data_IF_509965037324
#
_entry.id   IF_509965037324
#
_cell.length_a   1.000
_cell.length_b   1.000
_cell.length_c   1.000
_cell.angle_alpha   90.00
_cell.angle_beta   90.00
_cell.angle_gamma   90.00
#
_symmetry.space_group_name_H-M   'P 1'
#
loop_
_entity.id
_entity.type
_entity.pdbx_description
1 polymer ?
#
# COMPACT_ATOMS: atom_id res chain seq x y z
N UNK A 1 20.38 14.15 -24.82
CA UNK A 1 20.17 13.91 -23.65
C UNK A 1 18.89 14.17 -22.98
N UNK A 2 18.17 15.16 -23.25
CA UNK A 2 17.09 15.44 -22.94
C UNK A 2 15.67 14.60 -23.76
N UNK A 3 16.04 14.38 -24.90
CA UNK A 3 15.47 13.05 -25.90
C UNK A 3 15.34 11.92 -24.73
N UNK A 4 16.34 11.44 -24.45
CA UNK A 4 16.28 10.22 -23.19
C UNK A 4 15.94 10.33 -22.84
N UNK A 5 15.44 11.29 -22.03
CA UNK A 5 15.36 11.17 -20.16
C UNK A 5 13.47 11.43 -20.45
N UNK A 6 13.03 12.24 -22.09
CA UNK A 6 12.24 12.26 -22.14
C UNK A 6 11.40 11.15 -22.47
N UNK A 7 12.10 10.07 -23.28
CA UNK A 7 11.69 9.00 -23.48
C UNK A 7 11.33 7.89 -22.68
N UNK A 8 12.13 8.05 -21.37
CA UNK A 8 12.76 6.72 -20.32
C UNK A 8 11.36 7.31 -19.53
N UNK A 9 11.24 8.46 -19.22
CA UNK A 9 10.20 9.01 -18.22
C UNK A 9 8.93 8.59 -18.78
N UNK A 10 8.70 8.80 -20.25
CA UNK A 10 7.42 8.43 -20.56
C UNK A 10 7.28 7.28 -20.29
N UNK A 11 8.20 6.20 -21.01
CA UNK A 11 7.82 4.82 -20.67
C UNK A 11 7.66 4.39 -19.18
N UNK A 12 8.27 4.62 -18.30
CA UNK A 12 8.28 4.69 -16.86
C UNK A 12 6.73 5.59 -16.49
N UNK A 13 6.41 6.23 -16.46
CA UNK A 13 4.83 7.26 -16.68
C UNK A 13 3.56 5.52 -16.94
N UNK A 14 3.75 5.18 -17.96
CA UNK A 14 2.77 4.43 -19.07
C UNK A 14 2.90 2.91 -18.13
N UNK A 15 4.42 2.29 -17.83
CA UNK A 15 4.46 1.71 -16.63
C UNK A 15 3.29 1.42 -15.61
N UNK A 16 3.72 2.86 -14.75
CA UNK A 16 3.07 3.30 -13.45
C UNK A 16 1.27 3.54 -13.47
N UNK A 17 1.11 3.95 -14.31
CA UNK A 17 -0.07 4.07 -14.80
C UNK A 17 -1.25 2.81 -15.02
N UNK A 18 -0.04 1.71 -15.96
CA UNK A 18 -1.01 0.19 -16.17
C UNK A 18 -0.79 -0.20 -15.11
N UNK A 19 0.18 -0.25 -14.15
CA UNK A 19 0.28 -0.78 -12.91
C UNK A 19 -0.63 -0.39 -11.84
N UNK A 20 -1.06 1.33 -11.70
CA UNK A 20 -2.05 1.85 -11.29
C UNK A 20 -3.74 1.11 -11.31
N UNK A 21 -3.58 1.23 -13.02
CA UNK A 21 -5.39 0.47 -13.53
C UNK A 21 -5.49 -1.13 -12.91
N UNK A 22 -3.90 -1.69 -12.83
CA UNK A 22 -4.12 -3.11 -12.39
C UNK A 22 -4.60 -2.81 -10.44
N UNK A 23 -3.80 -1.84 -9.98
CA UNK A 23 -4.05 -2.15 -8.57
C UNK A 23 -5.22 -1.06 -8.06
N UNK A 24 -5.64 -0.09 -8.59
CA UNK A 24 -7.29 -0.17 -8.44
C UNK A 24 -8.13 -0.41 -8.22
N UNK A 25 -8.23 -1.70 -9.02
CA UNK A 25 -9.76 -2.32 -8.25
C UNK A 25 -9.82 -3.29 -7.15
N UNK A 26 -8.37 -3.56 -7.08
CA UNK A 26 -7.89 -5.11 -5.88
C UNK A 26 -7.66 -3.87 -4.65
N UNK A 27 -7.14 -2.65 -4.40
CA UNK A 27 -7.32 -1.27 -3.41
C UNK A 27 -8.69 -1.11 -2.70
N UNK A 28 -9.45 -1.28 -4.07
CA UNK A 28 -11.02 -0.97 -3.64
C UNK A 28 -11.87 -2.13 -2.94
N UNK A 29 -11.21 -3.35 -3.52
CA UNK A 29 -12.05 -5.10 -2.71
C UNK A 29 -11.61 -4.67 -1.55
N UNK A 30 -10.29 -4.29 -0.71
CA UNK A 30 -9.55 -4.73 0.39
C UNK A 30 -10.16 -3.89 0.93
N UNK A 31 -9.78 -2.17 0.81
CA UNK A 31 -11.11 -1.05 1.19
C UNK A 31 -12.47 -1.56 2.03
N UNK A 32 -13.19 -1.99 1.06
CA UNK A 32 -14.73 -2.51 1.61
C UNK A 32 -14.15 -3.64 2.21
N UNK A 33 -13.20 -4.42 2.42
CA UNK A 33 -13.44 -5.26 3.49
C UNK A 33 -12.74 -5.13 4.84
N UNK A 34 -12.15 -4.31 4.88
CA UNK A 34 -11.51 -3.42 5.85
C UNK A 34 -12.71 -1.87 6.54
N UNK A 35 -13.46 -1.30 5.51
CA UNK A 35 -13.92 -0.23 5.91
C UNK A 35 -14.79 0.08 4.56
N UNK A 36 -16.41 -0.62 4.75
CA UNK A 36 -17.29 -0.15 4.00
C UNK A 36 -17.43 1.54 3.10
N UNK A 37 -17.90 1.94 4.76
CA UNK A 37 -18.13 3.43 4.68
C UNK A 37 -17.05 4.27 3.66
N UNK A 38 -16.02 3.82 3.65
CA UNK A 38 -14.83 4.52 3.03
C UNK A 38 -14.93 4.57 1.34
N UNK A 39 -15.02 5.62 0.57
CA UNK A 39 -15.53 5.57 -0.58
C UNK A 39 -13.81 6.41 -1.36
N UNK A 40 -12.93 5.83 -1.86
CA UNK A 40 -11.70 6.36 -2.04
C UNK A 40 -11.59 5.96 -3.49
N UNK A 41 -10.94 6.88 -4.22
CA UNK A 41 -9.90 6.49 -5.68
C UNK A 41 -8.65 6.74 -5.44
N UNK A 42 -8.02 5.62 -6.72
CA UNK A 42 -6.91 6.56 -6.97
C UNK A 42 -6.45 6.90 -8.38
N UNK A 43 -5.73 7.97 -8.23
CA UNK A 43 -5.13 8.62 -9.36
C UNK A 43 -3.59 8.44 -9.54
N UNK A 44 -3.09 8.97 -10.93
CA UNK A 44 -1.83 8.63 -11.31
C UNK A 44 -1.94 10.09 -11.27
N UNK A 45 -0.74 10.81 -10.77
CA UNK A 45 0.08 11.75 -10.70
C UNK A 45 1.53 12.05 -11.59
N UNK A 46 1.18 12.67 -13.09
CA UNK A 46 2.30 11.76 -14.23
C UNK A 46 3.11 13.06 -13.77
N UNK A 47 3.85 14.14 -12.94
CA UNK A 47 4.67 14.55 -12.51
C UNK A 47 5.02 15.62 -13.56
N UNK A 48 4.27 16.02 -13.75
CA UNK A 48 3.87 17.37 -15.10
C UNK A 48 4.86 16.51 -16.49
N UNK A 49 4.81 15.42 -16.71
CA UNK A 49 4.79 14.84 -18.05
C UNK A 49 3.03 14.89 -18.33
N UNK A 50 3.50 15.20 -19.72
CA UNK A 50 2.33 15.15 -20.99
C UNK A 50 1.79 14.03 -21.57
N UNK A 51 0.78 14.02 -22.12
CA UNK A 51 0.48 12.55 -22.76
C UNK A 51 1.33 12.17 -24.08
N UNK A 52 1.84 13.11 -24.70
CA UNK A 52 2.82 12.90 -25.78
C UNK A 52 4.63 13.90 -25.41
N UNK A 53 5.29 12.91 -26.03
CA UNK A 53 6.55 13.56 -25.79
C UNK A 53 7.26 14.98 -26.37
N UNK A 54 6.39 15.26 -27.16
CA UNK A 54 6.93 16.74 -27.72
C UNK A 54 6.35 17.70 -26.92
N UNK A 55 5.25 17.31 -26.64
CA UNK A 55 4.33 18.35 -25.55
C UNK A 55 5.23 18.70 -23.90
N UNK A 56 5.51 17.45 -23.24
CA UNK A 56 6.76 17.41 -22.07
C UNK A 56 7.65 17.81 -22.89
N UNK A 57 8.42 17.59 -23.73
CA UNK A 57 9.71 18.55 -24.14
C UNK A 57 9.34 20.26 -24.21
N UNK A 58 8.77 20.57 -24.75
CA UNK A 58 8.00 21.56 -24.64
C UNK A 58 7.66 22.53 -23.53
N UNK A 59 7.60 21.93 -22.14
CA UNK A 59 7.14 22.00 -21.18
C UNK A 59 8.58 22.16 -20.36
N UNK A 60 9.28 21.20 -20.64
CA UNK A 60 10.57 21.24 -19.76
C UNK A 60 11.70 22.53 -20.43
N UNK A 61 11.37 22.71 -21.45
CA UNK A 61 12.12 23.98 -22.25
C UNK A 61 11.86 25.14 -21.81
N UNK A 62 10.66 25.29 -21.46
CA UNK A 62 10.13 26.66 -20.88
C UNK A 62 10.29 26.82 -19.43
N UNK A 63 10.38 25.81 -18.78
CA UNK A 63 10.77 25.82 -17.49
C UNK A 63 12.29 25.82 -16.94
N UNK A 64 13.66 25.59 -18.10
CA UNK A 64 15.11 25.07 -17.69
C UNK A 64 15.16 26.46 -16.75
N UNK A 65 14.99 27.56 -17.19
CA UNK A 65 15.55 28.50 -16.24
C UNK A 65 15.37 28.37 -15.04
N UNK A 66 14.16 27.93 -14.57
CA UNK A 66 13.78 27.61 -13.05
C UNK A 66 14.45 26.37 -12.83
N UNK A 67 14.42 25.67 -13.42
CA UNK A 67 15.19 24.64 -13.07
C UNK A 67 16.78 24.82 -12.66
N UNK A 68 17.65 25.43 -13.48
CA UNK A 68 18.74 26.10 -13.19
C UNK A 68 18.79 26.88 -12.01
N UNK A 69 18.02 27.65 -11.55
CA UNK A 69 17.74 28.37 -10.32
C UNK A 69 17.83 27.46 -8.91
N UNK A 70 16.63 26.38 -9.20
CA UNK A 70 16.33 25.52 -8.16
C UNK A 70 17.19 24.44 -7.87
N UNK A 71 18.21 23.95 -8.38
CA UNK A 71 19.08 22.95 -8.45
C UNK A 71 18.73 21.84 -9.13
N UNK A 72 17.19 21.88 -9.22
CA UNK A 72 16.37 20.23 -9.38
C UNK A 72 15.97 20.44 -10.36
N UNK A 73 15.13 19.31 -11.13
CA UNK A 73 14.37 19.44 -11.98
C UNK A 73 12.86 19.48 -11.27
N UNK A 74 11.73 20.31 -12.14
CA UNK A 74 10.34 20.44 -11.52
C UNK A 74 9.15 19.75 -12.28
N UNK A 75 10.20 18.71 -13.41
CA UNK A 75 9.27 17.97 -14.16
C UNK A 75 9.89 16.55 -14.55
N UNK A 76 9.43 15.32 -14.25
CA UNK A 76 10.18 14.00 -14.60
C UNK A 76 9.19 12.69 -13.49
N UNK A 77 9.29 11.67 -13.77
CA UNK A 77 9.17 10.56 -13.18
C UNK A 77 9.55 10.72 -11.71
N UNK A 78 10.58 11.46 -11.39
CA UNK A 78 10.75 11.42 -9.92
C UNK A 78 9.91 12.79 -9.02
N UNK A 79 9.19 13.22 -9.61
CA UNK A 79 7.68 13.92 -9.40
C UNK A 79 6.52 13.32 -9.67
N UNK A 80 6.26 12.25 -9.99
CA UNK A 80 4.99 11.50 -10.59
C UNK A 80 4.39 11.14 -8.76
N UNK A 81 3.64 10.51 -8.37
CA UNK A 81 3.29 10.09 -7.89
C UNK A 81 1.78 9.54 -7.35
N UNK A 82 1.21 9.05 -6.69
CA UNK A 82 -0.10 8.28 -6.90
C UNK A 82 -0.96 8.70 -5.69
N UNK A 83 -1.90 9.66 -5.77
CA UNK A 83 -2.90 10.16 -5.02
C UNK A 83 -3.80 9.16 -4.67
N UNK A 84 -4.72 9.37 -2.97
CA UNK A 84 -5.63 8.84 -2.70
C UNK A 84 -6.50 9.71 -1.98
N UNK A 85 -8.03 9.83 -2.95
CA UNK A 85 -8.70 10.82 -2.64
C UNK A 85 -10.04 9.76 -1.79
N UNK A 86 -10.55 10.46 -0.80
CA UNK A 86 -11.61 10.42 -0.02
C UNK A 86 -12.69 11.11 -0.59
N UNK A 87 -13.90 10.03 -0.83
CA UNK A 87 -14.91 11.41 -1.50
C UNK A 87 -14.15 12.26 -2.90
N UNK A 88 -13.59 13.32 -2.65
CA UNK A 88 -14.07 14.35 -3.20
C UNK A 88 -12.34 15.22 -3.49
N UNK A 89 -11.91 14.66 -2.31
CA UNK A 89 -10.70 15.62 -1.77
C UNK A 89 -9.59 14.49 -1.10
N UNK A 90 -8.49 15.06 -1.25
CA UNK A 90 -7.37 14.65 -1.04
C UNK A 90 -7.16 13.59 -0.15
N UNK A 91 -7.29 12.46 0.38
CA UNK A 91 -6.97 11.49 1.55
C UNK A 91 -6.05 12.21 2.75
N UNK A 92 -5.14 12.43 1.95
CA UNK A 92 -3.99 13.17 3.23
C UNK A 92 -3.99 14.26 3.73
N UNK A 93 -5.12 14.84 3.13
CA UNK A 93 -5.40 16.31 3.73
C UNK A 93 -6.87 15.99 4.55
N UNK A 94 -7.84 14.89 4.43
CA UNK A 94 -9.27 15.27 4.98
C UNK A 94 -9.32 13.84 5.53
N UNK A 95 -8.68 12.54 5.39
CA UNK A 95 -8.90 11.69 6.71
C UNK A 95 -8.53 11.73 7.59
N UNK A 96 -9.32 11.48 8.36
CA UNK A 96 -8.98 11.15 9.94
C UNK A 96 -8.07 9.68 10.28
N UNK A 97 -6.95 10.64 11.49
CA UNK A 97 -6.05 9.14 11.28
C UNK A 97 -6.48 7.69 11.78
N UNK A 98 -7.88 6.91 11.90
CA UNK A 98 -7.86 5.68 11.93
C UNK A 98 -8.17 5.34 10.69
N UNK A 99 -8.99 6.15 9.41
CA UNK A 99 -9.05 6.01 8.19
C UNK A 99 -7.64 6.16 7.49
N UNK A 100 -6.99 7.20 7.87
CA UNK A 100 -5.80 7.21 7.06
C UNK A 100 -4.72 6.01 7.24
N UNK A 101 -5.06 5.39 8.51
CA UNK A 101 -4.50 3.59 8.95
C UNK A 101 -5.14 2.50 8.07
N UNK A 102 -6.46 2.82 7.94
CA UNK A 102 -7.36 1.76 7.47
C UNK A 102 -6.97 1.78 5.19
N UNK A 103 -6.77 3.28 5.06
CA UNK A 103 -6.63 3.18 3.74
C UNK A 103 -5.25 3.05 3.01
N UNK A 104 -4.17 3.29 4.37
CA UNK A 104 -2.52 2.71 4.12
C UNK A 104 -2.78 1.02 3.84
N UNK A 105 -3.64 0.68 5.13
CA UNK A 105 -3.65 -1.18 5.18
C UNK A 105 -3.94 -1.87 3.79
N UNK A 106 -4.85 -1.22 3.30
CA UNK A 106 -5.52 -1.59 2.12
C UNK A 106 -4.45 -1.57 1.09
N UNK A 107 -4.29 -0.13 0.82
CA UNK A 107 -3.06 -0.25 -0.36
C UNK A 107 -2.03 -1.26 0.16
N UNK A 108 -1.10 -1.23 1.04
CA UNK A 108 0.05 -2.08 1.12
C UNK A 108 -0.60 -3.55 0.76
N UNK A 109 -1.61 -3.83 1.50
CA UNK A 109 -2.42 -5.34 1.36
C UNK A 109 -3.09 -5.34 -0.16
N UNK A 110 -3.40 -4.50 -1.20
CA UNK A 110 -3.62 -4.61 -1.78
C UNK A 110 -2.40 -5.02 -3.07
N UNK A 111 -1.34 -3.89 -2.85
CA UNK A 111 -0.12 -4.38 -3.70
C UNK A 111 0.26 -6.12 -3.37
N UNK A 112 0.20 -6.80 -2.37
CA UNK A 112 0.52 -8.01 -1.94
C UNK A 112 -0.17 -8.84 -2.77
N UNK A 113 -1.64 -8.63 -2.24
CA UNK A 113 -2.56 -9.57 -3.28
C UNK A 113 -2.82 -9.53 -4.67
N UNK A 114 -2.13 -8.39 -5.06
CA UNK A 114 -2.01 -7.73 -7.00
C UNK A 114 -0.61 -8.94 -7.16
N UNK A 115 0.66 -8.70 -6.69
CA UNK A 115 1.53 -9.40 -6.51
C UNK A 115 1.45 -10.73 -6.59
N UNK A 116 0.79 -11.77 -5.77
CA UNK A 116 0.29 -12.70 -5.78
C UNK A 116 -0.95 -13.24 -6.47
N UNK A 117 -1.38 -12.73 -6.77
CA UNK A 117 -2.12 -12.49 -8.77
C UNK A 117 -1.48 -12.67 -9.46
N UNK A 118 -0.47 -11.69 -9.81
CA UNK A 118 0.48 -11.69 -11.21
C UNK A 118 1.23 -12.82 -11.20
N UNK A 119 1.74 -13.28 -9.95
CA UNK A 119 2.92 -14.24 -9.98
C UNK A 119 2.97 -15.51 -9.88
N UNK A 120 1.24 -15.57 -8.94
CA UNK A 120 1.00 -17.01 -8.44
C UNK A 120 1.78 -17.26 -7.08
N UNK A 121 2.49 -16.59 -6.95
CA UNK A 121 3.10 -16.62 -5.59
C UNK A 121 2.76 -15.95 -4.16
N UNK A 122 2.22 -16.30 -2.92
CA UNK A 122 2.10 -15.99 -2.04
C UNK A 122 3.19 -14.98 -1.19
N UNK A 123 2.89 -13.84 -1.27
CA UNK A 123 3.65 -12.80 -0.30
C UNK A 123 3.59 -13.37 1.09
N UNK A 124 4.36 -12.56 2.02
CA UNK A 124 4.52 -12.53 3.85
C UNK A 124 4.41 -11.08 4.46
N UNK A 125 3.27 -11.09 5.19
CA UNK A 125 2.98 -9.62 5.35
C UNK A 125 3.42 -9.95 7.19
N UNK A 126 4.19 -8.70 6.80
CA UNK A 126 4.47 -8.58 8.29
C UNK A 126 3.62 -6.98 8.81
N UNK A 127 3.35 -7.54 10.35
CA UNK A 127 2.64 -6.38 11.25
C UNK A 127 3.07 -6.45 11.89
N UNK A 128 3.40 -5.66 12.61
CA UNK A 128 4.03 -4.99 14.06
C UNK A 128 2.66 -4.11 14.65
N UNK A 129 2.66 -4.45 15.68
CA UNK A 129 2.16 -4.63 17.25
C UNK A 129 -0.19 -4.94 16.62
N UNK A 130 -0.02 -5.76 15.73
CA UNK A 130 -1.06 -6.09 15.23
C UNK A 130 -2.32 -6.01 16.39
N UNK A 131 -3.55 -4.77 16.17
CA UNK A 131 -4.38 -4.95 16.60
C UNK A 131 -4.17 -3.51 17.50
N UNK A 132 -3.09 -2.88 17.70
CA UNK A 132 -2.80 -1.39 18.13
C UNK A 132 -3.60 -0.30 17.74
N UNK A 133 -4.31 0.31 18.79
CA UNK A 133 -5.17 1.21 18.23
C UNK A 133 -6.18 1.09 17.33
N UNK A 134 -6.63 -0.42 17.46
CA UNK A 134 -7.88 -0.48 16.32
C UNK A 134 -9.08 -1.46 17.51
N UNK A 135 -9.80 -1.16 17.07
CA UNK A 135 -11.37 -1.63 18.21
C UNK A 135 -11.41 -3.12 17.41
N UNK A 136 -12.15 -3.94 18.46
CA UNK A 136 -12.37 -5.30 18.01
C UNK A 136 -12.65 -5.71 16.42
N UNK A 137 -13.61 -4.35 16.27
CA UNK A 137 -14.44 -5.04 14.53
C UNK A 137 -13.28 -4.75 13.38
N UNK A 138 -12.79 -3.81 13.90
CA UNK A 138 -11.37 -3.18 13.19
C UNK A 138 -10.28 -4.28 12.93
N UNK A 139 -10.24 -5.09 13.99
CA UNK A 139 -8.93 -5.99 13.90
C UNK A 139 -9.92 -7.45 13.42
N UNK A 140 -11.14 -7.48 13.36
CA UNK A 140 -11.51 -8.89 12.67
C UNK A 140 -11.57 -8.72 11.49
N UNK A 141 -12.04 -7.52 10.53
CA UNK A 141 -11.74 -7.09 9.19
C UNK A 141 -10.36 -7.29 8.87
N UNK A 142 -9.72 -6.44 9.31
CA UNK A 142 -8.05 -6.93 9.45
C UNK A 142 -7.96 -8.68 8.73
N UNK A 143 -8.30 -9.07 10.16
CA UNK A 143 -8.03 -10.79 9.66
C UNK A 143 -8.92 -11.50 8.42
N UNK A 144 -9.81 -11.02 8.40
CA UNK A 144 -10.73 -11.39 7.40
C UNK A 144 -10.04 -11.11 6.03
N UNK A 145 -9.76 -9.59 5.63
CA UNK A 145 -8.53 -9.20 4.68
C UNK A 145 -7.40 -10.02 4.33
N UNK A 146 -6.36 -10.22 5.33
CA UNK A 146 -5.61 -11.10 5.31
C UNK A 146 -5.64 -12.73 4.58
N UNK A 147 -7.18 -13.13 5.15
CA UNK A 147 -7.01 -14.78 5.06
C UNK A 147 -7.61 -14.46 3.41
N UNK A 148 -8.39 -13.56 3.09
CA UNK A 148 -9.12 -13.48 1.42
C UNK A 148 -7.98 -12.94 0.70
N UNK A 149 -7.07 -12.98 1.03
CA UNK A 149 -5.82 -12.45 0.11
C UNK A 149 -4.80 -13.74 0.45
N UNK A 150 -4.87 -14.78 0.98
CA UNK A 150 -3.94 -16.32 1.04
C UNK A 150 -2.79 -16.30 1.37
N UNK A 151 -1.99 -14.81 1.80
CA UNK A 151 -0.95 -14.69 2.37
C UNK A 151 -0.33 -15.27 3.48
N UNK A 152 0.91 -15.52 3.70
CA UNK A 152 1.69 -15.90 4.89
C UNK A 152 1.50 -14.43 5.67
N UNK A 153 1.09 -14.56 7.20
CA UNK A 153 1.02 -13.61 7.98
C UNK A 153 2.10 -13.87 8.91
N UNK A 154 3.27 -12.59 9.66
CA UNK A 154 3.84 -12.77 10.76
C UNK A 154 3.53 -11.51 11.61
N UNK A 155 2.86 -11.72 12.91
CA UNK A 155 2.00 -10.65 13.52
C UNK A 155 2.54 -10.84 14.69
N UNK A 156 3.56 -9.03 15.28
CA UNK A 156 3.46 -9.10 16.91
C UNK A 156 2.38 -8.39 17.11
N UNK A 157 2.34 -8.91 18.84
CA UNK A 157 1.02 -8.42 19.82
C UNK A 157 1.81 -8.22 20.96
N UNK A 158 1.60 -7.04 21.74
CA UNK A 158 1.54 -7.03 23.16
C UNK A 158 0.51 -7.47 24.26
N UNK A 159 -1.08 -7.82 23.45
CA UNK A 159 -2.00 -7.74 24.48
C UNK A 159 -2.06 -9.85 23.17
N UNK A 160 -2.71 -10.23 24.34
CA UNK A 160 -3.44 -12.00 24.11
C UNK A 160 -4.47 -11.36 22.68
N UNK A 161 -4.25 -12.42 21.69
CA UNK A 161 -4.85 -11.69 20.39
C UNK A 161 -6.38 -13.52 20.55
N UNK A 162 -6.76 -13.56 21.72
CA UNK A 162 -7.70 -14.74 21.68
C UNK A 162 -9.11 -15.22 20.85
N UNK A 163 -9.65 -13.85 21.32
CA UNK A 163 -10.83 -13.37 20.85
C UNK A 163 -10.89 -13.70 19.09
N UNK A 164 -9.53 -12.82 18.80
CA UNK A 164 -9.52 -12.43 17.33
C UNK A 164 -9.31 -13.65 16.39
N UNK A 165 -8.43 -14.51 17.07
CA UNK A 165 -7.79 -15.62 16.31
C UNK A 165 -8.58 -16.85 17.12
N UNK A 166 -9.05 -16.93 17.32
CA UNK A 166 -10.42 -18.15 18.20
C UNK A 166 -11.31 -18.90 16.54
N UNK A 167 -11.06 -17.58 15.82
CA UNK A 167 -12.26 -17.56 14.47
C UNK A 167 -10.96 -18.79 13.56
N UNK A 168 -9.95 -18.32 14.13
CA UNK A 168 -8.85 -19.08 12.95
C UNK A 168 -8.72 -20.94 13.61
N UNK A 169 -8.23 -22.13 12.82
CA UNK A 169 -8.26 -23.33 12.79
C UNK A 169 -6.88 -23.61 13.25
N UNK A 170 -6.57 -24.01 14.33
CA UNK A 170 -4.94 -24.54 15.01
C UNK A 170 -4.24 -24.80 13.98
N UNK A 171 -4.84 -25.34 12.87
CA UNK A 171 -3.42 -25.74 11.76
C UNK A 171 -2.80 -24.33 11.12
N UNK A 172 -3.58 -23.31 10.78
CA UNK A 172 -3.72 -22.06 10.28
C UNK A 172 -2.65 -21.44 11.06
N UNK A 173 -2.68 -21.37 12.34
CA UNK A 173 -2.38 -20.52 13.62
C UNK A 173 -1.04 -21.04 14.20
N UNK A 174 -0.28 -20.40 14.03
CA UNK A 174 0.91 -20.42 15.12
C UNK A 174 0.97 -19.51 16.07
N UNK A 175 0.86 -19.42 17.78
CA UNK A 175 1.75 -18.87 18.44
C UNK A 175 3.12 -18.52 19.14
N UNK A 176 3.38 -17.68 19.11
CA UNK A 176 5.26 -17.99 19.96
C UNK A 176 5.07 -16.75 21.05
N UNK A 177 5.83 -16.74 22.22
CA UNK A 177 5.77 -16.00 23.38
C UNK A 177 6.96 -15.83 23.41
N UNK A 178 7.58 -14.56 23.56
CA UNK A 178 8.75 -13.81 23.28
C UNK A 178 8.76 -13.27 24.66
N UNK A 179 10.05 -13.68 25.55
CA UNK A 179 10.34 -13.00 26.65
C UNK A 179 11.93 -13.10 26.68
N UNK A 180 12.73 -11.64 26.99
CA UNK A 180 13.86 -12.08 27.99
C UNK A 180 14.73 -12.09 26.50
N UNK A 181 13.91 -11.96 25.33
CA UNK A 181 14.87 -12.30 24.01
C UNK A 181 14.79 -13.65 23.69
N UNK A 182 14.24 -14.49 24.00
CA UNK A 182 14.02 -15.68 24.34
C UNK A 182 12.71 -15.77 23.47
N UNK A 183 12.80 -17.30 22.49
CA UNK A 183 11.63 -17.59 21.95
C UNK A 183 10.68 -18.99 22.45
N UNK A 184 9.05 -18.83 22.99
CA UNK A 184 9.06 -20.11 23.55
C UNK A 184 7.01 -20.75 22.73
N UNK A 185 7.25 -21.59 22.43
CA UNK A 185 6.02 -22.69 21.89
C UNK A 185 5.39 -22.44 22.95
N UNK A 186 4.25 -22.47 23.03
CA UNK A 186 3.07 -22.74 23.98
C UNK A 186 2.81 -24.35 23.81
N UNK A 187 3.11 -24.67 25.34
CA UNK A 187 3.24 -26.20 25.23
C UNK A 187 4.29 -26.85 25.48
N UNK A 188 5.48 -26.35 24.16
CA UNK A 188 6.51 -27.44 23.93
C UNK A 188 7.85 -26.90 25.04
N UNK A 189 8.62 -27.82 25.24
CA UNK A 189 9.88 -27.48 25.87
C UNK A 189 10.39 -26.71 24.61
N UNK A 190 11.21 -25.56 25.64
CA UNK A 190 11.83 -24.40 24.78
C UNK A 190 12.97 -25.28 24.33
N UNK A 191 13.13 -24.45 22.83
CA UNK A 191 14.09 -24.64 21.65
C UNK A 191 15.55 -24.30 22.16
#
# INVERSE_FOLDING_TARGET
WLMMITEAGQRIGAMREDYLAKLAPVFLEILGLLDPSLECMLEYQAGGYAKNIAETRKKMAEIKLRDVKSGSTQIGPHRADMAIHLAQASAQETASRGQGKTIGSAAALAQSALLGRLTGRPSVVLIDDFGAELDGAHRARLLQALMAIGCQVVATSTEPLTGVLGQLSKDHLRVFHVEHGSVHVPGGKGL
#
